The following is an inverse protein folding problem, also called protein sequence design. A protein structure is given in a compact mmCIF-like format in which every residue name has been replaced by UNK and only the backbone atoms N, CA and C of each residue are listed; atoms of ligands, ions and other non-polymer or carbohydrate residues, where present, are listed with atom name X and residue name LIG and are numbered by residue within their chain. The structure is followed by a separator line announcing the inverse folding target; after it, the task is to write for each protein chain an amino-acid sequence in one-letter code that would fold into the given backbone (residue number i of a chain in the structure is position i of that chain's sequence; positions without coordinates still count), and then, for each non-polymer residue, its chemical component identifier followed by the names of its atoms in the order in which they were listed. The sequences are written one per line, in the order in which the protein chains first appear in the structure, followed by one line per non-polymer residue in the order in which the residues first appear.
data_IF_427711364175
#
_entry.id   IF_427711364175
#
_cell.length_a   1.000
_cell.length_b   1.000
_cell.length_c   1.000
_cell.angle_alpha   90.00
_cell.angle_beta   90.00
_cell.angle_gamma   90.00
#
_symmetry.space_group_name_H-M   'P 1'
#
loop_
_entity.id
_entity.type
_entity.pdbx_description
1 polymer ?
#
# COMPACT_ATOMS: atom_id res chain seq x y z
N UNK A 1 -15.65 -0.21 26.84
CA UNK A 1 -14.42 -1.21 26.07
C UNK A 1 -13.58 -0.27 25.39
N UNK A 2 -14.34 0.92 25.31
CA UNK A 2 -13.25 1.72 24.37
C UNK A 2 -12.69 2.59 25.57
N UNK A 3 -12.77 2.88 26.43
CA UNK A 3 -12.15 3.75 27.04
C UNK A 3 -10.64 3.75 27.67
N UNK A 4 -10.39 2.15 28.05
CA UNK A 4 -9.25 1.10 28.50
C UNK A 4 -8.13 1.21 27.80
N UNK A 5 -8.21 1.46 26.25
CA UNK A 5 -7.26 1.31 25.11
C UNK A 5 -7.19 2.62 24.80
N UNK A 6 -7.80 3.93 24.97
CA UNK A 6 -7.46 5.39 24.33
C UNK A 6 -8.43 5.48 23.37
N UNK A 7 -8.86 4.68 22.54
CA UNK A 7 -9.22 4.48 21.20
C UNK A 7 -10.36 5.33 21.14
N UNK A 8 -10.69 5.93 19.69
CA UNK A 8 -11.91 6.19 19.81
C UNK A 8 -13.19 6.09 19.29
N UNK A 9 -12.65 4.57 18.29
CA UNK A 9 -13.22 3.30 18.08
C UNK A 9 -12.40 2.32 18.24
N UNK A 10 -12.59 1.21 18.82
CA UNK A 10 -12.52 -0.15 18.46
C UNK A 10 -12.61 -1.13 17.93
N UNK A 11 -12.00 -2.22 17.50
CA UNK A 11 -12.13 -3.25 16.76
C UNK A 11 -13.50 -3.50 16.23
N UNK A 12 -14.28 -3.59 17.02
CA UNK A 12 -15.71 -4.28 16.79
C UNK A 12 -16.37 -3.21 16.68
N UNK A 13 -16.27 -2.06 16.79
CA UNK A 13 -17.53 -0.92 16.95
C UNK A 13 -17.60 -0.46 15.63
N UNK A 14 -18.73 0.09 15.67
CA UNK A 14 -19.51 0.72 14.05
C UNK A 14 -19.40 2.48 14.14
N UNK A 15 -18.76 3.12 13.60
CA UNK A 15 -18.43 4.51 14.01
C UNK A 15 -19.65 4.92 12.97
N UNK A 16 -20.28 6.11 13.40
CA UNK A 16 -21.40 6.90 12.32
C UNK A 16 -20.65 6.74 11.25
N UNK A 17 -22.07 6.82 9.63
CA UNK A 17 -21.74 6.83 8.39
C UNK A 17 -20.62 7.53 8.32
N UNK A 18 -20.78 9.26 8.21
CA UNK A 18 -20.03 10.43 7.79
C UNK A 18 -18.63 10.35 8.67
N UNK A 19 -18.34 10.10 9.69
CA UNK A 19 -17.27 9.77 10.50
C UNK A 19 -16.56 8.35 10.35
N UNK A 20 -17.09 7.53 9.89
CA UNK A 20 -16.28 6.06 9.07
C UNK A 20 -16.26 6.52 7.59
N UNK A 21 -16.45 7.20 7.16
CA UNK A 21 -16.13 7.22 5.46
C UNK A 21 -14.77 8.39 5.90
N UNK A 22 -15.15 9.81 6.40
CA UNK A 22 -13.42 10.61 6.66
C UNK A 22 -12.58 9.76 7.07
N UNK A 23 -12.48 8.91 7.76
CA UNK A 23 -11.38 8.43 8.85
C UNK A 23 -10.78 7.14 7.68
N UNK A 24 -12.05 6.03 6.45
CA UNK A 24 -11.73 5.62 5.13
C UNK A 24 -11.21 6.36 4.48
N UNK A 25 -11.56 7.42 3.76
CA UNK A 25 -10.61 8.11 3.11
C UNK A 25 -9.35 8.82 3.85
N UNK A 26 -9.18 9.04 4.74
CA UNK A 26 -7.69 9.34 5.50
C UNK A 26 -6.95 7.82 5.34
N UNK A 27 -7.50 6.60 5.73
CA UNK A 27 -6.63 5.92 5.33
C UNK A 27 -6.33 5.12 4.17
N UNK A 28 -7.32 5.44 3.10
CA UNK A 28 -7.16 5.46 1.56
C UNK A 28 -6.21 6.28 0.94
N UNK A 29 -6.24 7.66 1.25
CA UNK A 29 -5.35 8.58 0.90
C UNK A 29 -3.67 8.62 1.42
N UNK A 30 -3.65 7.37 2.77
CA UNK A 30 -2.30 6.63 3.16
C UNK A 30 -1.67 5.84 2.85
N UNK A 31 -2.79 5.00 2.29
CA UNK A 31 -1.95 3.61 1.57
C UNK A 31 -1.60 3.63 0.12
N UNK A 32 -2.57 4.69 -0.31
CA UNK A 32 -2.92 4.79 -2.39
C UNK A 32 -1.13 4.92 -2.54
N UNK A 33 -1.01 6.45 -2.16
CA UNK A 33 0.73 6.62 -2.46
C UNK A 33 1.26 5.46 -2.80
N UNK A 34 1.86 4.86 -1.96
CA UNK A 34 2.40 3.24 -1.98
C UNK A 34 1.65 1.96 -2.38
N UNK A 35 0.59 1.75 -2.74
CA UNK A 35 0.21 1.18 -3.51
C UNK A 35 0.23 1.15 -5.15
N UNK A 36 0.01 2.37 -5.67
CA UNK A 36 0.31 2.80 -6.77
C UNK A 36 1.48 3.08 -7.46
N UNK A 37 2.74 3.14 -6.82
CA UNK A 37 3.76 3.28 -6.46
C UNK A 37 4.75 1.95 -7.68
N UNK A 38 4.26 0.68 -6.61
CA UNK A 38 5.00 -0.09 -7.08
C UNK A 38 4.66 -0.66 -8.70
N UNK A 39 3.46 -0.61 -9.00
CA UNK A 39 3.37 -0.65 -10.45
C UNK A 39 4.03 0.10 -11.65
N UNK A 40 4.05 1.08 -11.04
CA UNK A 40 4.66 2.71 -11.70
C UNK A 40 6.11 2.32 -11.77
N UNK A 41 7.11 2.09 -10.78
CA UNK A 41 8.10 1.75 -10.91
C UNK A 41 8.69 0.34 -11.62
N UNK A 42 7.62 -0.67 -12.00
CA UNK A 42 8.33 -1.83 -12.25
C UNK A 42 8.07 -1.91 -13.74
N UNK A 43 6.78 -1.71 -14.07
CA UNK A 43 6.12 -1.75 -15.07
C UNK A 43 5.36 0.25 -16.10
N UNK A 44 6.73 0.83 -15.79
CA UNK A 44 6.14 2.32 -16.40
C UNK A 44 4.91 2.52 -17.95
N UNK A 45 5.18 1.46 -18.56
CA UNK A 45 4.52 1.18 -19.69
C UNK A 45 2.81 1.04 -19.85
N UNK A 46 2.84 0.19 -18.00
CA UNK A 46 1.09 -0.28 -17.86
C UNK A 46 1.04 -1.18 -18.69
N UNK A 47 1.94 -1.82 -19.06
CA UNK A 47 1.32 -3.27 -19.91
C UNK A 47 0.86 -4.37 -19.04
N UNK A 48 1.22 -4.99 -17.95
CA UNK A 48 1.37 -5.56 -17.20
C UNK A 48 0.62 -5.41 -15.64
N UNK A 49 1.29 -4.37 -15.03
CA UNK A 49 0.60 -3.41 -14.19
C UNK A 49 0.78 -2.24 -14.27
N UNK A 50 -1.03 -2.00 -13.36
CA UNK A 50 -1.38 -0.67 -14.07
C UNK A 50 -1.89 0.02 -12.30
N UNK A 51 -1.81 0.88 -11.70
CA UNK A 51 -2.05 1.94 -10.69
C UNK A 51 -3.54 1.06 -10.41
N UNK A 52 -4.83 1.17 -11.17
CA UNK A 52 -6.16 0.58 -10.74
C UNK A 52 -6.24 -0.52 -10.18
N UNK A 53 -5.74 -1.54 -11.11
CA UNK A 53 -5.67 -2.95 -10.45
C UNK A 53 -4.93 -3.04 -9.74
N UNK A 54 -3.92 -2.50 -8.93
CA UNK A 54 -3.35 -2.23 -8.14
C UNK A 54 -4.28 -2.48 -6.75
N UNK A 55 -4.76 -1.33 -6.53
CA UNK A 55 -5.88 -0.85 -5.82
C UNK A 55 -6.89 -1.15 -5.82
N UNK A 56 -7.29 -2.35 -6.60
CA UNK A 56 -8.20 -3.50 -6.53
C UNK A 56 -7.90 -4.46 -5.96
N UNK A 57 -6.68 -4.85 -6.26
CA UNK A 57 -5.84 -5.95 -5.73
C UNK A 57 -5.78 -6.08 -3.91
N UNK A 58 -5.54 -4.18 -3.79
CA UNK A 58 -5.06 -4.04 -2.35
C UNK A 58 -6.73 -4.16 -1.39
N UNK A 59 -7.42 -3.80 -2.62
CA UNK A 59 -9.04 -4.03 -2.02
C UNK A 59 -9.09 -5.23 -1.74
N UNK A 60 -9.47 -6.62 -2.67
CA UNK A 60 -9.66 -7.86 -2.55
C UNK A 60 -8.93 -8.51 -1.72
N UNK A 61 -7.01 -8.26 -1.46
CA UNK A 61 -6.37 -8.77 -0.61
C UNK A 61 -7.27 -8.24 0.78
N UNK A 62 -7.02 -6.92 1.19
CA UNK A 62 -7.59 -6.56 2.40
C UNK A 62 -8.97 -6.99 3.01
N UNK A 63 -10.33 -7.40 2.12
CA UNK A 63 -10.95 -7.99 2.54
C UNK A 63 -10.64 -9.43 2.68
N UNK A 64 -10.25 -9.94 1.55
CA UNK A 64 -9.82 -11.50 2.42
C UNK A 64 -9.10 -11.97 3.87
N UNK A 65 -8.13 -10.98 4.10
CA UNK A 65 -7.32 -10.79 5.36
C UNK A 65 -8.25 -10.42 6.56
N UNK A 66 -9.30 -9.42 6.63
CA UNK A 66 -10.44 -9.31 7.53
C UNK A 66 -10.82 -10.68 7.48
N UNK A 67 -11.19 -11.46 6.18
CA UNK A 67 -11.74 -12.70 6.57
C UNK A 67 -11.50 -14.07 7.47
N UNK A 68 -10.09 -13.49 7.35
CA UNK A 68 -8.56 -14.72 7.76
C UNK A 68 -8.90 -14.44 9.04
N UNK A 69 -8.90 -13.54 9.41
CA UNK A 69 -8.67 -12.32 11.42
C UNK A 69 -9.84 -12.49 11.89
N UNK A 70 -10.69 -12.84 11.05
CA UNK A 70 -12.37 -12.55 12.01
C UNK A 70 -12.77 -11.04 11.99
N UNK A 71 -12.56 -10.18 11.61
CA UNK A 71 -12.53 -8.96 11.67
C UNK A 71 -11.86 -8.68 13.14
N UNK A 72 -10.58 -8.92 13.36
CA UNK A 72 -10.01 -8.50 15.02
C UNK A 72 -8.65 -7.63 14.68
N UNK A 73 -8.34 -7.79 13.57
CA UNK A 73 -6.79 -7.17 13.27
C UNK A 73 -7.56 -6.03 12.19
N UNK A 74 -7.18 -4.93 12.72
CA UNK A 74 -7.68 -3.71 11.66
C UNK A 74 -6.62 -3.13 11.33
N UNK A 75 -5.86 -4.28 9.91
CA UNK A 75 -4.71 -3.67 9.47
C UNK A 75 -4.81 -3.97 7.86
N UNK A 76 -4.60 -3.08 6.95
CA UNK A 76 -5.09 -2.97 5.50
C UNK A 76 -3.98 -3.64 4.90
N UNK A 77 -3.95 -3.98 3.80
CA UNK A 77 -2.85 -4.99 2.65
C UNK A 77 -3.12 -4.33 1.79
N UNK A 78 -1.45 -3.55 1.03
CA UNK A 78 -1.37 -2.69 -0.40
C UNK A 78 0.18 -3.55 -0.53
N UNK A 79 0.47 -2.68 -1.76
CA UNK A 79 1.82 -3.29 -2.72
C UNK A 79 2.73 -3.52 -1.99
N UNK A 80 3.55 -4.72 -1.72
CA UNK A 80 4.24 -4.79 -1.02
C UNK A 80 5.93 -4.71 -1.70
N UNK A 81 6.89 -3.29 -1.30
CA UNK A 81 7.95 -2.57 -1.44
C UNK A 81 8.74 -3.84 -1.92
N UNK A 82 9.21 -4.75 -0.95
CA UNK A 82 10.05 -5.51 -1.12
C UNK A 82 10.04 -6.55 -2.31
N UNK A 83 9.01 -7.03 -3.01
CA UNK A 83 8.72 -7.24 -4.09
C UNK A 83 9.16 -6.53 -5.16
N UNK A 84 9.59 -5.52 -5.46
CA UNK A 84 9.83 -4.62 -6.37
C UNK A 84 11.02 -5.44 -7.10
N UNK A 85 12.08 -6.40 -6.94
CA UNK A 85 13.22 -6.80 -7.28
C UNK A 85 13.01 -7.98 -8.26
N UNK A 86 12.00 -9.21 -7.31
CA UNK A 86 11.18 -9.77 -7.97
C UNK A 86 9.67 -9.89 -9.12
N UNK A 87 9.76 -8.40 -8.88
CA UNK A 87 8.46 -8.44 -9.82
C UNK A 87 9.21 -7.74 -11.14
N UNK A 88 9.99 -7.67 -11.54
CA UNK A 88 11.17 -6.94 -12.65
C UNK A 88 11.42 -8.69 -13.47
N UNK A 89 11.48 -9.44 -12.56
CA UNK A 89 11.96 -11.05 -12.80
C UNK A 89 10.36 -11.36 -13.40
N UNK A 90 9.29 -11.46 -12.67
CA UNK A 90 8.15 -12.11 -13.17
C UNK A 90 7.50 -11.15 -14.29
N UNK A 91 7.81 -10.16 -14.43
CA UNK A 91 7.39 -9.47 -15.79
C UNK A 91 8.09 -10.00 -17.11
N UNK A 92 8.86 -10.42 -16.68
CA UNK A 92 9.33 -10.85 -17.70
C UNK A 92 9.23 -12.29 -18.50
N UNK A 93 8.14 -13.15 -17.76
CA UNK A 93 7.18 -14.30 -18.05
C UNK A 93 5.95 -13.81 -18.40
N UNK A 94 5.35 -12.48 -18.05
CA UNK A 94 4.32 -11.61 -18.48
C UNK A 94 3.17 -11.79 -17.12
N UNK A 95 1.94 -11.76 -17.46
CA UNK A 95 0.88 -12.27 -16.23
C UNK A 95 1.02 -13.19 -15.19
N UNK A 96 1.21 -14.22 -15.78
CA UNK A 96 1.85 -15.69 -15.40
C UNK A 96 3.09 -15.74 -14.37
N UNK A 97 4.40 -15.10 -14.62
CA UNK A 97 5.09 -14.87 -13.81
C UNK A 97 4.57 -14.19 -12.32
N UNK A 98 3.81 -13.39 -12.74
CA UNK A 98 3.44 -12.50 -11.50
C UNK A 98 2.56 -13.53 -10.43
N UNK A 99 1.77 -14.17 -11.27
CA UNK A 99 0.41 -15.14 -10.21
C UNK A 99 1.22 -16.20 -9.59
N UNK A 100 2.35 -16.94 -10.53
CA UNK A 100 3.33 -17.82 -9.92
C UNK A 100 4.13 -17.32 -8.84
N UNK A 101 4.81 -16.18 -9.16
CA UNK A 101 5.51 -15.42 -7.87
C UNK A 101 4.54 -15.25 -6.80
N UNK A 102 3.50 -14.62 -6.68
CA UNK A 102 2.60 -14.44 -5.55
C UNK A 102 2.03 -15.37 -5.00
N UNK A 103 1.93 -16.73 -5.85
CA UNK A 103 1.46 -18.09 -5.10
C UNK A 103 2.61 -19.00 -4.22
N UNK A 104 3.80 -18.41 -4.80
CA UNK A 104 5.27 -19.11 -3.85
C UNK A 104 5.18 -18.09 -2.45
N UNK A 105 4.72 -16.88 -2.71
CA UNK A 105 4.64 -15.91 -1.45
C UNK A 105 3.65 -16.34 -1.08
N UNK A 106 2.74 -16.77 -1.03
CA UNK A 106 1.45 -17.22 -0.16
C UNK A 106 1.88 -18.33 0.55
N UNK A 107 2.28 -19.33 -0.30
CA UNK A 107 2.63 -20.82 -0.09
C UNK A 107 3.45 -20.87 1.29
N UNK A 108 4.96 -19.71 1.15
CA UNK A 108 5.50 -19.25 2.04
C UNK A 108 5.01 -19.12 3.93
N UNK A 109 3.63 -18.08 3.44
CA UNK A 109 2.93 -17.82 4.55
C UNK A 109 2.44 -18.74 5.17
N UNK A 110 1.81 -19.52 4.73
CA UNK A 110 0.81 -20.86 4.91
C UNK A 110 1.30 -21.42 5.70
N UNK A 111 2.89 -21.71 4.83
CA UNK A 111 3.62 -22.77 5.45
C UNK A 111 4.24 -22.58 6.88
N UNK A 112 4.33 -20.70 7.22
CA UNK A 112 4.82 -20.21 8.11
C UNK A 112 3.65 -20.52 9.00
N UNK A 113 2.44 -19.94 8.91
CA UNK A 113 1.40 -19.74 9.73
C UNK A 113 1.02 -21.40 10.03
N UNK A 114 0.99 -22.73 9.71
CA UNK A 114 0.88 -23.91 9.92
C UNK A 114 2.26 -24.31 10.71
N UNK A 115 3.03 -24.03 10.98
CA UNK A 115 4.40 -24.15 11.97
C UNK A 115 4.23 -23.64 13.26
N UNK A 116 3.67 -22.42 12.86
CA UNK A 116 3.07 -21.81 13.97
C UNK A 116 1.47 -21.97 14.75
N UNK A 117 1.22 -22.95 14.11
CA UNK A 117 -0.19 -23.30 14.69
C UNK A 117 0.46 -24.77 15.55
N UNK A 118 1.15 -25.19 15.08
CA UNK A 118 1.62 -26.33 15.57
C UNK A 118 2.71 -26.12 16.49
N UNK A 119 3.89 -25.77 16.25
CA UNK A 119 4.75 -24.73 17.22
C UNK A 119 4.88 -23.60 18.22
N UNK A 120 3.50 -22.91 18.12
CA UNK A 120 3.65 -21.68 18.21
C UNK A 120 4.39 -20.67 18.49
N UNK A 121 4.70 -19.27 19.22
CA UNK A 121 5.88 -18.22 18.43
C UNK A 121 6.95 -18.36 19.41
N UNK A 122 7.25 -19.39 20.52
CA UNK A 122 8.52 -19.34 21.28
C UNK A 122 9.43 -18.92 20.40
N UNK A 123 9.67 -19.80 19.43
CA UNK A 123 11.02 -19.72 18.38
C UNK A 123 10.61 -18.27 17.35
N UNK A 124 9.69 -18.03 17.24
CA UNK A 124 10.02 -16.45 16.64
C UNK A 124 10.69 -15.49 17.39
N UNK A 125 10.11 -15.52 19.04
CA UNK A 125 10.35 -14.78 20.12
C UNK A 125 11.83 -15.11 19.95
N UNK A 126 12.78 -16.00 19.88
CA UNK A 126 13.93 -16.69 19.88
C UNK A 126 14.98 -16.24 18.80
N UNK A 127 14.43 -15.96 17.35
CA UNK A 127 14.89 -15.87 16.59
C UNK A 127 14.75 -14.92 15.70
N UNK A 128 13.59 -13.96 15.62
CA UNK A 128 13.43 -12.79 15.61
C UNK A 128 13.17 -12.06 16.56
N UNK A 129 13.63 -11.54 17.86
CA UNK A 129 13.48 -10.80 18.64
C UNK A 129 13.19 -9.42 18.54
N UNK A 130 12.38 -7.97 18.92
CA UNK A 130 12.62 -6.81 18.58
C UNK A 130 13.66 -6.46 17.74
N UNK A 131 15.18 -6.94 18.67
CA UNK A 131 16.15 -6.03 18.41
C UNK A 131 16.22 -6.49 16.52
N UNK A 132 15.82 -7.90 16.12
CA UNK A 132 15.76 -7.94 15.02
C UNK A 132 14.78 -7.72 13.69
N UNK A 133 13.54 -7.56 14.33
CA UNK A 133 12.27 -6.97 13.98
C UNK A 133 12.61 -6.17 13.25
N UNK A 134 12.51 -4.78 14.43
CA UNK A 134 12.91 -3.39 14.51
C UNK A 134 13.88 -2.55 13.33
N UNK A 135 15.50 -2.90 12.98
CA UNK A 135 16.14 -2.55 11.84
C UNK A 135 15.82 -3.49 10.75
N UNK A 136 15.04 -4.66 10.38
CA UNK A 136 14.53 -5.33 9.13
C UNK A 136 13.34 -4.15 8.81
N UNK A 137 12.56 -3.59 9.26
CA UNK A 137 11.01 -2.92 9.25
C UNK A 137 12.06 -1.51 9.08
N UNK A 138 12.64 -1.26 9.94
CA UNK A 138 13.32 0.07 9.75
C UNK A 138 14.12 0.24 7.89
N UNK A 139 14.97 -0.67 7.63
CA UNK A 139 15.65 -0.88 6.50
C UNK A 139 14.48 -0.10 5.53
N UNK A 140 13.29 -1.59 5.33
CA UNK A 140 12.71 -1.55 4.36
C UNK A 140 12.11 -0.25 3.74
N UNK A 141 11.87 0.54 5.13
CA UNK A 141 11.62 2.30 4.70
C UNK A 141 12.80 3.02 4.21
N UNK A 142 13.94 2.63 4.61
CA UNK A 142 14.60 3.46 4.18
C UNK A 142 15.10 3.38 2.47
N UNK A 143 14.81 2.30 2.28
CA UNK A 143 14.95 1.75 0.74
C UNK A 143 13.98 2.70 -0.05
N UNK A 144 12.87 2.89 0.40
CA UNK A 144 11.85 3.89 -0.21
C UNK A 144 12.16 4.94 -0.31
N UNK A 145 12.72 5.64 1.04
CA UNK A 145 13.15 7.12 1.10
C UNK A 145 13.65 7.14 -0.36
N UNK A 146 14.60 6.70 -1.13
CA UNK A 146 15.13 7.10 -2.22
C UNK A 146 14.19 7.10 -3.48
N UNK A 147 13.40 7.16 -3.63
CA UNK A 147 12.33 6.90 -4.71
C UNK A 147 11.30 7.91 -4.22
N UNK A 148 10.78 8.01 -3.44
CA UNK A 148 10.18 9.31 -2.73
C UNK A 148 10.88 11.01 -2.68
N UNK A 149 12.32 10.96 -2.89
CA UNK A 149 13.24 12.27 -3.05
C UNK A 149 13.27 11.70 -4.80
N UNK A 150 13.47 11.34 -5.40
CA UNK A 150 13.29 11.54 -6.75
C UNK A 150 11.83 12.36 -7.05
N UNK A 151 10.78 11.98 -6.31
CA UNK A 151 9.27 12.36 -6.98
C UNK A 151 8.88 13.61 -6.68
N UNK A 152 9.92 14.03 -5.11
CA UNK A 152 9.66 15.85 -4.73
C UNK A 152 10.63 16.61 -5.59
N UNK A 153 11.72 16.22 -5.85
CA UNK A 153 12.94 16.94 -6.57
C UNK A 153 12.43 16.58 -8.12
N UNK A 154 11.31 15.67 -9.18
CA UNK A 154 11.21 16.15 -10.23
C UNK A 154 9.81 16.53 -10.64
N UNK A 155 9.79 17.86 -11.88
CA UNK A 155 8.42 17.36 -12.46
C UNK A 155 8.02 16.62 -13.71
N UNK A 156 6.80 15.63 -13.65
CA UNK A 156 7.27 14.50 -14.59
C UNK A 156 5.82 15.14 -15.41
N UNK A 157 5.52 16.31 -15.51
CA UNK A 157 4.79 16.97 -16.88
C UNK A 157 5.11 16.98 -18.01
N UNK A 158 6.46 16.93 -17.95
CA UNK A 158 6.81 16.97 -19.71
C UNK A 158 8.21 15.55 -20.10
N UNK A 159 7.29 14.78 -19.81
CA UNK A 159 8.29 13.09 -20.18
C UNK A 159 8.58 13.22 -21.69
N UNK A 160 9.51 14.14 -21.72
CA UNK A 160 10.02 14.28 -23.44
C UNK A 160 11.27 14.26 -23.40
N UNK A 161 12.19 14.31 -21.86
CA UNK A 161 14.05 14.53 -21.89
C UNK A 161 14.33 14.01 -20.85
N UNK A 162 14.55 13.05 -20.73
CA UNK A 162 16.01 12.19 -19.78
C UNK A 162 17.13 13.37 -19.22
N UNK A 163 16.85 14.47 -19.21
CA UNK A 163 17.64 15.43 -18.42
C UNK A 163 17.11 16.07 -17.32
N UNK A 164 16.93 15.26 -16.55
CA UNK A 164 16.03 16.38 -15.30
C UNK A 164 17.13 17.01 -14.43
N UNK A 165 16.83 18.49 -14.89
CA UNK A 165 17.13 19.18 -14.10
C UNK A 165 15.82 19.65 -12.73
N UNK A 166 16.45 19.59 -11.60
CA UNK A 166 15.69 19.39 -10.51
C UNK A 166 14.82 21.11 -10.63
N UNK A 167 13.48 20.91 -10.11
CA UNK A 167 12.39 21.50 -9.89
C UNK A 167 12.35 22.30 -8.55
N UNK A 168 13.20 23.07 -8.36
CA UNK A 168 12.97 24.03 -7.16
C UNK A 168 11.80 24.26 -6.50
N UNK A 169 10.61 24.26 -7.81
CA UNK A 169 9.05 24.52 -6.97
C UNK A 169 8.33 23.05 -6.59
N UNK A 170 8.62 22.10 -7.44
CA UNK A 170 8.33 20.92 -6.58
C UNK A 170 9.33 20.68 -5.45
N UNK A 171 10.24 20.60 -5.33
CA UNK A 171 10.83 20.39 -3.90
C UNK A 171 10.14 21.38 -2.83
N UNK A 172 9.85 22.66 -2.85
CA UNK A 172 9.61 23.97 -2.16
C UNK A 172 7.91 23.28 -1.37
N UNK A 173 7.38 22.54 -2.92
CA UNK A 173 5.87 22.15 -2.56
C UNK A 173 5.97 21.00 -1.39
N UNK A 174 6.64 20.29 -1.81
CA UNK A 174 6.83 18.59 -1.14
C UNK A 174 7.25 18.72 0.41
N UNK A 175 8.11 19.46 0.49
CA UNK A 175 8.60 20.40 1.97
C UNK A 175 7.56 21.05 2.40
N UNK A 176 6.91 21.79 1.78
CA UNK A 176 5.49 22.43 2.28
C UNK A 176 4.68 21.90 3.18
N UNK A 177 3.96 20.53 1.66
CA UNK A 177 3.06 19.77 2.62
C UNK A 177 3.63 18.97 3.31
N UNK A 178 4.90 18.50 3.31
CA UNK A 178 5.64 17.63 4.51
C UNK A 178 5.40 18.39 6.31
N UNK A 179 5.66 20.12 5.82
CA UNK A 179 5.54 21.03 7.05
C UNK A 179 3.91 21.21 7.42
N UNK A 180 3.57 20.79 6.67
CA UNK A 180 1.70 20.91 7.23
C UNK A 180 1.27 19.49 7.63
N UNK A 181 1.67 18.32 7.44
CA UNK A 181 1.44 17.22 7.74
C UNK A 181 1.78 17.11 8.89
N UNK A 182 3.36 17.22 9.15
CA UNK A 182 3.85 17.50 10.88
C UNK A 182 3.23 18.03 11.50
N UNK A 183 3.04 19.66 11.19
CA UNK A 183 2.38 20.42 11.93
C UNK A 183 1.07 19.90 12.36
N UNK A 184 0.20 19.35 11.50
CA UNK A 184 -1.03 18.91 11.76
C UNK A 184 -0.80 18.11 12.72
N UNK A 185 -0.07 16.71 13.04
CA UNK A 185 -0.09 15.86 13.84
C UNK A 185 0.21 16.38 15.10
N UNK A 186 1.24 17.47 14.97
CA UNK A 186 1.75 17.57 16.81
C UNK A 186 0.88 18.84 17.09
N UNK A 187 0.63 19.64 16.51
CA UNK A 187 -0.27 21.47 17.14
C UNK A 187 -1.25 21.32 16.88
N UNK A 188 -2.17 20.87 15.94
CA UNK A 188 -3.06 21.11 15.51
C UNK A 188 -4.02 21.13 16.68
N UNK A 189 -5.64 21.95 16.68
CA UNK A 189 -6.03 21.25 17.66
C UNK A 189 -7.01 20.02 17.61
N UNK A 190 -8.04 19.37 18.40
CA UNK A 190 -7.76 17.97 18.44
C UNK A 190 -8.40 17.12 17.63
N UNK A 191 -9.56 18.38 16.81
CA UNK A 191 -10.33 17.58 15.82
C UNK A 191 -9.37 17.35 14.48
N UNK A 192 -8.77 17.93 14.38
CA UNK A 192 -8.06 18.02 13.19
C UNK A 192 -6.69 16.89 13.12
N UNK A 193 -6.16 17.14 14.27
CA UNK A 193 -4.82 16.23 14.56
C UNK A 193 -5.23 14.77 14.32
N UNK A 194 -6.64 14.49 14.29
CA UNK A 194 -6.83 13.22 13.85
C UNK A 194 -6.84 12.77 12.22
N UNK A 195 -6.87 13.77 11.23
CA UNK A 195 -6.77 14.23 10.03
C UNK A 195 -5.68 14.50 9.09
N UNK A 196 -4.51 14.42 9.72
CA UNK A 196 -2.77 14.75 9.30
C UNK A 196 -3.03 15.04 7.44
N UNK A 197 -2.88 13.80 7.68
CA UNK A 197 -2.72 13.47 5.72
C UNK A 197 -3.60 14.19 4.75
N UNK A 198 -5.30 14.30 5.50
CA UNK A 198 -6.32 14.57 4.44
C UNK A 198 -6.04 16.32 4.24
N UNK A 199 -5.22 16.74 5.67
CA UNK A 199 -5.03 18.27 5.45
C UNK A 199 -3.55 18.50 5.15
N UNK A 200 -2.63 18.07 5.05
CA UNK A 200 -1.68 18.34 4.32
C UNK A 200 -1.43 17.87 2.75
N UNK A 201 -2.12 17.00 2.13
CA UNK A 201 -2.34 16.56 0.89
C UNK A 201 -3.45 17.56 0.22
N UNK A 202 -4.92 18.28 0.67
CA UNK A 202 -5.46 19.08 0.49
C UNK A 202 -4.93 20.41 0.22
N UNK A 203 -3.51 21.05 1.39
CA UNK A 203 -3.65 22.02 1.64
C UNK A 203 -2.16 21.96 0.53
N UNK A 204 -1.71 20.89 0.35
CA UNK A 204 -0.52 20.74 -0.85
C UNK A 204 -1.14 20.44 -2.38
N UNK A 205 -2.08 20.00 -2.56
CA UNK A 205 -2.90 20.55 -3.67
C UNK A 205 -3.43 21.85 -4.11
N UNK A 206 -3.53 22.30 -3.01
CA UNK A 206 -4.26 23.95 -3.12
C UNK A 206 -3.20 24.62 -3.57
N UNK A 207 -1.78 24.77 -2.89
CA UNK A 207 -0.43 25.44 -3.49
C UNK A 207 -0.47 24.99 -5.37
N UNK A 208 -0.54 23.61 -5.34
CA UNK A 208 -0.03 23.06 -6.48
C UNK A 208 -1.14 23.73 -7.88
N UNK A 209 -2.13 23.97 -6.90
CA UNK A 209 -2.92 24.65 -8.42
C UNK A 209 -2.76 25.90 -8.40
N UNK A 210 -2.28 26.66 -7.34
CA UNK A 210 -1.98 28.42 -7.15
C UNK A 210 -0.98 28.49 -8.14
N UNK A 211 0.39 27.71 -7.99
CA UNK A 211 1.79 28.03 -8.72
C UNK A 211 1.60 27.10 -9.99
N UNK A 212 0.87 26.23 -10.80
CA UNK A 212 0.07 25.47 -12.22
C UNK A 212 -0.88 26.82 -12.34
N UNK A 213 -1.37 27.95 -11.79
CA UNK A 213 -2.10 28.51 -12.67
C UNK A 213 -1.56 29.69 -12.50
N UNK A 214 -0.54 30.19 -12.25
CA UNK A 214 0.44 31.25 -12.37
C UNK A 214 1.39 30.68 -13.70
N UNK A 215 1.97 29.44 -13.58
CA UNK A 215 2.76 28.84 -14.70
C UNK A 215 2.30 28.80 -16.03
N UNK A 216 0.53 28.81 -16.14
CA UNK A 216 0.08 28.99 -17.03
C UNK A 216 -0.18 30.57 -17.68
N UNK A 217 -0.48 31.38 -16.69
CA UNK A 217 -0.36 32.72 -17.15
C UNK A 217 0.92 33.03 -17.31
N UNK A 218 1.98 32.61 -17.20
CA UNK A 218 3.50 33.26 -16.75
C UNK A 218 3.93 32.83 -18.12
N UNK A 219 3.36 31.09 -19.04
CA UNK A 219 4.11 30.27 -19.80
C UNK A 219 5.56 29.55 -18.73
N UNK A 220 5.70 29.55 -17.70
CA UNK A 220 6.79 29.15 -16.93
C UNK A 220 6.17 27.60 -16.82
N UNK A 221 7.29 26.71 -17.36
CA UNK A 221 6.42 25.34 -17.22
C UNK A 221 7.40 24.76 -15.83
N UNK A 222 8.07 24.92 -15.28
CA UNK A 222 8.39 24.61 -14.02
C UNK A 222 7.46 25.38 -13.10
N UNK A 223 6.64 25.57 -13.22
CA UNK A 223 5.46 26.50 -11.76
C UNK A 223 4.17 25.16 -12.56
N UNK A 224 4.08 24.67 -13.70
CA UNK A 224 2.80 23.92 -14.15
C UNK A 224 3.25 21.97 -13.60
N UNK A 225 2.92 22.31 -12.18
CA UNK A 225 3.00 21.03 -11.61
C UNK A 225 2.08 20.21 -11.23
N UNK A 226 0.55 20.53 -12.02
CA UNK A 226 -0.39 19.42 -12.19
C UNK A 226 -0.79 19.44 -13.46
N UNK A 227 -0.73 17.91 -14.13
CA UNK A 227 -0.96 17.44 -14.99
C UNK A 227 -2.78 17.40 -15.03
N UNK A 228 -3.15 18.03 -16.33
CA UNK A 228 -4.73 18.12 -16.09
C UNK A 228 -5.04 17.14 -17.37
N UNK A 229 -4.29 16.59 -18.13
CA UNK A 229 -4.54 15.16 -19.60
C UNK A 229 -5.56 14.25 -18.88
N UNK A 230 -5.16 13.75 -17.62
CA UNK A 230 -6.22 12.32 -17.07
C UNK A 230 -7.42 12.94 -17.24
N UNK A 231 -7.89 14.11 -16.80
CA UNK A 231 -9.32 14.56 -16.86
C UNK A 231 -10.15 14.77 -18.14
N UNK A 232 -9.27 15.09 -19.55
CA UNK A 232 -9.85 14.98 -20.42
C UNK A 232 -10.03 13.44 -20.74
N UNK A 233 -9.79 12.57 -20.23
CA UNK A 233 -10.22 11.42 -20.98
C UNK A 233 -11.73 10.51 -20.17
N UNK A 234 -11.87 11.44 -18.70
CA UNK A 234 -12.98 10.91 -17.88
C UNK A 234 -13.95 10.47 -18.37
N UNK A 235 -14.51 10.96 -19.47
CA UNK A 235 -15.91 10.70 -20.33
C UNK A 235 -15.93 9.63 -21.23
N UNK A 236 -14.61 9.11 -21.46
CA UNK A 236 -14.18 7.81 -21.94
C UNK A 236 -14.87 6.91 -20.92
N UNK A 237 -15.90 6.05 -20.78
CA UNK A 237 -16.32 4.80 -20.58
C UNK A 237 -15.51 3.30 -20.66
N UNK A 238 -14.86 3.49 -22.00
CA UNK A 238 -14.76 1.74 -22.35
C UNK A 238 -13.14 2.10 -21.43
N UNK A 239 -12.19 2.78 -21.33
CA UNK A 239 -11.00 3.00 -20.45
C UNK A 239 -11.19 2.56 -18.76
N UNK A 240 -12.76 2.89 -18.11
CA UNK A 240 -13.09 2.73 -16.71
C UNK A 240 -12.90 1.11 -16.64
N UNK A 241 -12.70 0.38 -16.98
CA UNK A 241 -12.49 -1.29 -16.81
C UNK A 241 -10.94 -1.25 -16.58
N UNK A 242 -10.55 -1.34 -15.42
CA UNK A 242 -9.06 -1.63 -15.31
C UNK A 242 -8.56 -2.96 -15.75
N UNK A 243 -7.40 -3.37 -16.36
CA UNK A 243 -6.86 -4.77 -16.80
C UNK A 243 -6.97 -5.09 -15.78
N UNK A 244 -7.18 -6.14 -15.14
CA UNK A 244 -6.77 -7.27 -14.17
C UNK A 244 -5.71 -8.42 -14.60
N UNK A 245 -5.44 -8.47 -13.58
CA UNK A 245 -4.36 -9.32 -13.99
C UNK A 245 -4.40 -10.60 -14.75
N UNK A 246 -5.36 -11.50 -13.82
CA UNK A 246 -6.32 -12.96 -14.50
C UNK A 246 -6.85 -12.55 -15.51
N UNK A 247 -7.16 -11.91 -16.09
CA UNK A 247 -7.75 -11.36 -17.58
C UNK A 247 -6.80 -11.32 -18.80
N UNK A 248 -5.52 -10.84 -17.71
CA UNK A 248 -4.18 -10.81 -18.77
C UNK A 248 -3.51 -11.69 -19.01
N UNK A 249 -3.65 -13.00 -18.10
CA UNK A 249 -3.31 -13.98 -17.74
C UNK A 249 -4.28 -14.87 -18.76
N UNK A 250 -5.69 -14.97 -19.35
CA UNK A 250 -6.51 -15.52 -20.05
C UNK A 250 -6.13 -15.33 -21.50
N UNK A 251 -5.56 -13.99 -21.88
CA UNK A 251 -4.91 -13.80 -23.35
C UNK A 251 -3.71 -13.82 -23.37
N UNK A 252 -2.90 -14.57 -22.30
CA UNK A 252 -1.43 -15.09 -22.84
C UNK A 252 -0.90 -16.02 -23.33
N UNK A 253 -0.20 -16.55 -23.96
CA UNK A 253 0.21 -17.43 -24.83
C UNK A 253 1.21 -18.16 -23.98
N UNK A 254 0.90 -19.23 -23.28
CA UNK A 254 1.46 -19.71 -22.03
C UNK A 254 2.70 -20.45 -23.14
N UNK A 255 3.13 -21.29 -23.70
CA UNK A 255 3.66 -21.66 -24.82
C UNK A 255 4.73 -20.73 -25.06
N UNK A 256 5.08 -19.25 -25.06
CA UNK A 256 6.15 -18.41 -25.09
C UNK A 256 6.74 -18.44 -23.73
N UNK A 257 6.14 -18.82 -22.81
CA UNK A 257 6.88 -19.03 -21.38
C UNK A 257 8.29 -19.50 -21.23
N UNK A 258 9.55 -18.90 -20.73
CA UNK A 258 10.16 -19.41 -20.81
C UNK A 258 10.73 -19.96 -19.33
N UNK A 259 10.61 -21.29 -19.19
CA UNK A 259 10.56 -22.52 -18.35
C UNK A 259 11.67 -21.73 -17.06
N UNK A 260 12.64 -21.62 -17.82
CA UNK A 260 14.05 -21.76 -16.97
C UNK A 260 13.77 -19.95 -16.33
N UNK A 261 13.22 -19.14 -16.61
CA UNK A 261 12.94 -17.69 -15.53
C UNK A 261 12.34 -18.44 -14.36
N UNK A 262 11.23 -19.23 -14.36
CA UNK A 262 10.23 -19.50 -13.62
C UNK A 262 11.14 -19.95 -11.82
N UNK A 263 12.15 -20.69 -11.98
CA UNK A 263 13.17 -21.56 -11.19
C UNK A 263 13.66 -20.11 -10.50
N UNK A 264 13.88 -18.77 -11.45
CA UNK A 264 14.73 -17.66 -10.43
C UNK A 264 13.29 -17.12 -9.76
N UNK A 265 12.39 -16.76 -10.52
CA UNK A 265 11.26 -16.13 -10.03
C UNK A 265 10.63 -17.34 -8.35
N UNK A 266 10.50 -18.16 -8.36
CA UNK A 266 10.21 -19.18 -7.16
C UNK A 266 11.31 -18.89 -6.08
N UNK A 267 12.48 -19.01 -6.24
CA UNK A 267 13.54 -18.84 -5.50
C UNK A 267 13.12 -17.56 -5.00
N UNK A 268 12.91 -16.53 -5.92
CA UNK A 268 13.32 -14.90 -5.56
C UNK A 268 12.02 -14.47 -4.85
N UNK A 269 11.09 -14.93 -4.89
CA UNK A 269 9.31 -14.84 -4.07
C UNK A 269 9.42 -15.22 -3.11
N UNK A 270 10.08 -16.77 -3.09
CA UNK A 270 10.35 -17.01 -2.01
C UNK A 270 11.31 -16.56 -0.70
N UNK A 271 12.54 -15.85 -0.95
CA UNK A 271 13.49 -15.53 -0.37
C UNK A 271 12.65 -14.39 0.38
N UNK A 272 12.18 -13.41 0.00
CA UNK A 272 11.19 -12.17 -0.30
C UNK A 272 10.29 -12.56 0.53
N UNK A 273 9.14 -13.56 0.33
CA UNK A 273 8.43 -13.52 1.62
C UNK A 273 8.29 -13.41 3.20
N UNK A 274 9.76 -14.85 3.02
CA UNK A 274 10.80 -14.32 4.33
C UNK A 274 11.35 -13.09 4.69
N UNK A 275 11.74 -12.45 4.43
CA UNK A 275 11.67 -10.68 4.44
C UNK A 275 10.51 -10.16 5.07
N UNK A 276 9.28 -10.45 4.06
CA UNK A 276 7.89 -9.52 4.18
C UNK A 276 7.08 -10.21 5.62
N UNK A 277 7.42 -11.61 5.45
CA UNK A 277 7.27 -12.30 7.22
C UNK A 277 7.80 -11.28 8.20
N UNK A 278 8.84 -10.95 8.22
CA UNK A 278 9.27 -10.10 9.32
C UNK A 278 8.91 -8.91 9.65
N UNK A 279 8.28 -7.94 8.26
CA UNK A 279 7.63 -6.81 8.40
C UNK A 279 6.25 -7.04 8.73
N UNK A 280 5.61 -8.20 8.59
CA UNK A 280 4.23 -8.70 8.91
C UNK A 280 4.54 -8.47 10.99
N UNK A 281 5.07 -9.23 11.17
CA UNK A 281 5.38 -9.52 12.26
C UNK A 281 5.95 -7.93 13.58
N UNK A 282 6.36 -7.44 12.71
CA UNK A 282 6.34 -5.79 13.30
C UNK A 282 5.24 -5.14 13.11
N UNK A 283 5.15 -5.27 12.07
CA UNK A 283 3.50 -4.50 11.69
C UNK A 283 2.43 -4.90 13.27
N UNK A 284 2.51 -6.49 13.35
CA UNK A 284 1.52 -6.87 14.22
C UNK A 284 1.89 -6.53 15.56
N UNK A 285 2.85 -6.29 16.37
CA UNK A 285 3.52 -5.81 17.29
C UNK A 285 2.95 -5.03 17.69
N UNK A 286 3.34 -3.66 16.17
CA UNK A 286 3.14 -2.24 16.61
C UNK A 286 1.66 -2.07 16.63
N UNK A 287 0.85 -2.68 15.99
CA UNK A 287 -0.75 -2.70 16.34
C UNK A 287 -1.07 -3.26 17.42
N UNK A 288 -0.71 -4.20 17.71
CA UNK A 288 -0.75 -4.84 19.41
C UNK A 288 -0.58 -3.81 19.97
N UNK A 289 0.00 -3.07 19.99
CA UNK A 289 0.79 -1.85 21.05
C UNK A 289 -0.20 -1.03 21.59
N UNK A 290 -0.65 -0.50 20.12
CA UNK A 290 -1.38 0.83 20.20
C UNK A 290 -2.82 0.04 20.51
N UNK A 291 -3.05 -0.97 19.87
CA UNK A 291 -4.29 -1.46 20.54
C UNK A 291 -4.43 -1.65 22.18
N UNK A 292 -3.28 -1.95 22.73
CA UNK A 292 -2.96 -2.66 24.23
C UNK A 292 -3.49 -4.12 24.20
N UNK A 293 -3.36 -4.71 22.86
CA UNK A 293 -4.25 -6.19 22.83
C UNK A 293 -3.40 -7.35 21.79
N UNK A 294 -3.03 -8.67 22.47
CA UNK A 294 -1.65 -9.25 21.63
C UNK A 294 -2.59 -9.55 20.50
N UNK A 295 -2.59 -9.20 19.36
CA UNK A 295 -2.86 -9.97 17.95
C UNK A 295 -2.31 -10.92 17.84
N UNK A 296 -1.31 -11.65 18.61
CA UNK A 296 -0.54 -12.98 17.94
C UNK A 296 -1.44 -13.76 19.01
N UNK A 297 -2.03 -13.69 19.76
CA UNK A 297 -2.62 -14.90 21.02
C UNK A 297 -4.23 -14.43 19.90
N UNK A 298 -4.99 -13.45 19.83
CA UNK A 298 -5.93 -13.26 19.71
C UNK A 298 -6.46 -11.81 18.20
N UNK A 299 -6.17 -12.29 17.12
CA UNK A 299 -6.75 -13.58 16.16
C UNK A 299 -6.15 -14.84 16.00
N UNK A 300 -4.84 -14.36 16.65
CA UNK A 300 -3.39 -15.29 16.27
C UNK A 300 -3.13 -15.16 15.48
N UNK A 301 -1.52 -15.48 15.32
CA UNK A 301 -0.77 -14.85 14.05
C UNK A 301 -0.48 -15.69 13.10
N UNK A 302 -1.06 -17.33 13.11
CA UNK A 302 -1.52 -18.59 12.42
C UNK A 302 -2.42 -17.61 11.65
N UNK A 303 -3.39 -17.19 12.05
CA UNK A 303 -4.77 -16.22 11.95
C UNK A 303 -4.23 -15.01 10.18
N UNK A 304 -3.74 -14.62 11.12
CA UNK A 304 -3.11 -12.86 10.44
C UNK A 304 -2.20 -13.56 8.69
N UNK A 305 -1.10 -14.29 9.69
CA UNK A 305 -0.11 -15.08 8.43
C UNK A 305 -1.06 -15.56 7.58
N UNK A 306 -2.37 -16.19 7.41
CA UNK A 306 -2.68 -16.79 6.34
C UNK A 306 -3.43 -15.82 5.58
N UNK A 307 -4.22 -15.06 6.56
CA UNK A 307 -4.64 -13.70 5.65
C UNK A 307 -3.94 -13.11 5.27
N UNK A 308 -2.55 -12.56 5.40
CA UNK A 308 -1.78 -11.96 5.12
C UNK A 308 -1.37 -12.91 3.37
N UNK A 309 -0.57 -13.62 3.36
CA UNK A 309 -0.61 -14.74 2.13
C UNK A 309 -1.52 -14.72 1.33
N UNK A 310 -2.58 -15.23 1.57
CA UNK A 310 -3.88 -15.60 1.06
C UNK A 310 -4.10 -14.20 0.04
N UNK A 311 -4.22 -13.27 0.96
CA UNK A 311 -4.96 -12.47 0.85
C UNK A 311 -3.69 -11.31 -0.28
N UNK A 312 -2.37 -11.45 -0.03
CA UNK A 312 -1.76 -11.04 -1.03
C UNK A 312 -1.90 -11.88 -2.37
N UNK A 313 -1.86 -13.30 -2.12
CA UNK A 313 -1.93 -14.01 -3.36
C UNK A 313 -3.40 -13.60 -4.26
N UNK A 314 -4.90 -13.35 -3.61
CA UNK A 314 -5.56 -12.93 -4.28
C UNK A 314 -5.40 -11.18 -4.63
N UNK A 315 -4.99 -10.42 -3.95
CA UNK A 315 -4.14 -9.50 -4.10
C UNK A 315 -4.02 -9.03 -5.96
N UNK A 316 -2.50 -10.51 -5.92
CA UNK A 316 -1.70 -10.11 -6.96
C UNK A 316 -2.47 -10.85 -8.42
N UNK A 317 -3.88 -11.72 -7.82
CA UNK A 317 -4.86 -12.33 -9.21
C UNK A 317 -5.05 -10.83 -9.77
N UNK A 318 -6.11 -10.01 -8.74
CA UNK A 318 -6.80 -9.05 -9.61
C UNK A 318 -5.38 -7.45 -10.15
N UNK A 319 -4.60 -7.35 -8.98
CA UNK A 319 -3.50 -6.15 -9.24
C UNK A 319 -2.39 -6.73 -9.66
N UNK A 320 -1.95 -7.47 -9.79
CA UNK A 320 -0.28 -8.24 -10.25
C UNK A 320 0.66 -8.35 -9.05
N UNK A 321 0.37 -7.22 -8.18
CA UNK A 321 1.71 -7.38 -7.07
C UNK A 321 1.05 -8.29 -5.97
N UNK A 322 2.32 -8.82 -5.12
CA UNK A 322 1.44 -9.47 -3.82
C UNK A 322 1.69 -7.84 -2.97
N UNK A 323 0.65 -8.43 -2.15
CA UNK A 323 0.08 -7.36 -0.90
C UNK A 323 1.50 -7.56 0.21
N UNK A 324 1.16 -6.64 1.45
CA UNK A 324 1.63 -7.30 2.73
C UNK A 324 1.24 -6.13 3.79
N UNK A 325 1.12 -6.19 4.86
CA UNK A 325 0.08 -5.24 6.06
C UNK A 325 1.37 -3.77 5.83
N UNK A 326 0.15 -3.11 5.84
CA UNK A 326 1.00 -1.42 5.39
C UNK A 326 1.31 -1.03 7.20
N UNK A 327 2.42 -0.62 6.70
CA UNK A 327 3.36 0.31 8.26
C UNK A 327 2.29 1.76 8.34
N UNK A 328 2.16 2.24 7.21
CA UNK A 328 0.92 3.42 6.81
C UNK A 328 -0.22 3.77 7.41
N UNK A 329 -0.58 2.64 7.64
CA UNK A 329 -2.30 2.28 7.66
C UNK A 329 -2.36 1.84 9.31
N UNK A 330 -1.15 1.58 10.27
CA UNK A 330 -0.89 0.99 11.83
C UNK A 330 -0.53 2.88 11.79
N UNK A 331 0.09 3.35 11.27
CA UNK A 331 0.09 4.78 11.49
C UNK A 331 -1.27 5.54 11.64
N UNK A 332 -1.87 5.45 10.57
CA UNK A 332 -3.64 5.78 10.44
C UNK A 332 -4.42 5.79 11.94
N UNK A 333 -4.30 4.60 12.31
CA UNK A 333 -4.94 3.93 13.18
C UNK A 333 -4.41 4.59 14.73
N UNK A 334 -3.29 4.57 14.79
CA UNK A 334 -2.31 4.92 16.30
C UNK A 334 -2.63 6.86 15.96
N UNK A 335 -2.65 7.75 15.17
CA UNK A 335 -3.26 9.34 14.80
C UNK A 335 -4.70 9.48 15.22
N UNK A 336 -5.41 8.45 14.33
CA UNK A 336 -6.55 8.63 14.04
C UNK A 336 -7.41 8.61 15.05
N UNK A 337 -6.99 7.48 16.54
CA UNK A 337 -7.47 6.68 16.79
C UNK A 337 -8.73 5.87 16.96
N UNK A 338 -8.78 5.48 15.40
CA UNK A 338 -9.86 4.84 15.16
C UNK A 338 -9.65 2.91 14.84
N UNK A 339 -9.80 2.12 15.61
CA UNK A 339 -9.44 0.96 15.27
C UNK A 339 -10.28 -0.16 14.48
N UNK A 340 -11.54 0.21 14.33
CA UNK A 340 -12.54 -0.48 13.28
C UNK A 340 -11.96 -0.42 12.00
N UNK A 341 -12.51 -2.52 12.21
CA UNK A 341 -12.22 -2.63 11.22
C UNK A 341 -13.12 -2.43 10.04
N UNK A 342 -14.14 -2.20 10.14
CA UNK A 342 -15.43 -1.65 9.43
C UNK A 342 -14.95 -0.12 8.40
N UNK A 343 -14.06 0.45 9.43
CA UNK A 343 -13.35 1.46 8.26
C UNK A 343 -12.35 1.07 7.13
N UNK A 344 -11.91 -0.02 8.18
CA UNK A 344 -10.39 -1.00 7.10
C UNK A 344 -11.39 -1.71 5.70
N UNK A 345 -12.45 -1.89 6.32
CA UNK A 345 -13.19 -2.54 4.83
C UNK A 345 -13.99 -1.63 4.00
N UNK A 346 -14.11 -0.66 4.99
CA UNK A 346 -14.90 0.66 3.88
C UNK A 346 -13.20 1.39 2.97
N UNK A 347 -12.59 1.12 3.59
CA UNK A 347 -10.83 1.78 2.76
C UNK A 347 -11.09 0.80 1.67
N UNK A 348 -11.08 -0.89 1.78
CA UNK A 348 -10.57 -1.95 0.83
C UNK A 348 -12.31 -1.58 -0.24
N UNK A 349 -13.12 -1.23 0.19
CA UNK A 349 -14.33 -0.77 -0.91
C UNK A 349 -14.06 0.56 -1.82
N UNK A 350 -13.25 1.15 -1.34
CA UNK A 350 -13.26 3.31 -1.91
C UNK A 350 -11.99 2.46 -2.99
N UNK A 351 -11.09 1.82 -2.37
CA UNK A 351 -9.96 1.14 -3.37
C UNK A 351 -10.49 0.33 -4.66
N UNK A 352 -11.46 -0.49 -4.31
CA UNK A 352 -11.89 -0.94 -5.29
C UNK A 352 -12.60 -0.12 -6.48
N UNK A 353 -13.76 0.98 -5.57
CA UNK A 353 -14.67 1.70 -6.58
C UNK A 353 -14.22 3.18 -7.71
N UNK A 354 -12.46 3.35 -6.62
CA UNK A 354 -11.93 4.22 -6.98
C UNK A 354 -11.03 4.28 -8.65
N UNK A 355 -10.41 2.65 -8.31
CA UNK A 355 -10.08 2.39 -9.41
C UNK A 355 -10.60 1.80 -10.67
N UNK A 356 -11.97 2.34 -10.77
CA UNK A 356 -13.15 2.44 -12.12
C UNK A 356 -13.07 3.58 -12.22
N UNK A 357 -12.67 4.74 -11.62
CA UNK A 357 -12.72 6.16 -12.01
C UNK A 357 -11.54 6.74 -12.57
N UNK A 358 -11.51 6.52 -14.24
CA UNK A 358 -9.98 6.84 -14.66
C UNK A 358 -10.08 8.52 -15.07
#
# INVERSE_FOLDING_TARGET
MSEENGMKYDVGDKPPFKENLICALQQFLAISAATILVPLIVDPTGEYLNMASALIGAGFGTIVYLLFTQFKSPVFLGSSFAFIGPLFMAIGCGFFGLIIGALVACLVYVLIAVIVLAGGIRWINKYLPPIVIGPTVALIGFFLAGTAMTYVMYNEYNSALPTASYNMFAIILGLFAFMVIAYTSVRARSSIRMYPFIVGIAVGYVAALILTGIGMATGIQDLQLIDFSPFEKIGDFNNWIPQLTFVGLLGQDLSAVDMSKIVTIIVAYFVTAFVVFTEHLGDHKNISSILKRNLFADPGLHRTLVGDGVGSFVGAIFGGVPNTTYGESIGCVALSKNASTRTILLTAFICIVVAFIY
#
